data_IF_367297977403
#
_entry.id   IF_367297977403
#
_cell.length_a   1.000
_cell.length_b   1.000
_cell.length_c   1.000
_cell.angle_alpha   90.00
_cell.angle_beta   90.00
_cell.angle_gamma   90.00
#
_symmetry.space_group_name_H-M   'P 1'
#
loop_
_entity.id
_entity.type
_entity.pdbx_description
1 polymer ?
#
# COMPACT_ATOMS: atom_id res chain seq x y z
N UNK A 1 11.66 21.59 -12.34
CA UNK A 1 10.50 21.74 -11.25
C UNK A 1 11.31 21.10 -9.98
N UNK A 2 10.69 21.87 -8.80
CA UNK A 2 11.71 20.75 -7.44
C UNK A 2 10.04 20.16 -7.25
N UNK A 3 10.57 18.93 -6.54
CA UNK A 3 9.58 17.61 -6.46
C UNK A 3 9.19 17.76 -5.00
N UNK A 4 8.19 18.07 -4.74
CA UNK A 4 7.84 18.18 -3.37
C UNK A 4 7.82 16.95 -2.28
N UNK A 5 8.47 16.88 -1.13
CA UNK A 5 7.84 16.08 -0.66
C UNK A 5 7.65 16.48 0.75
N UNK A 6 6.55 15.51 1.60
CA UNK A 6 5.22 15.77 2.74
C UNK A 6 5.92 14.77 3.64
N UNK A 7 6.63 15.50 4.78
CA UNK A 7 6.65 14.46 6.16
C UNK A 7 5.49 14.85 6.91
N UNK A 8 4.76 13.90 7.71
CA UNK A 8 4.03 13.88 8.40
C UNK A 8 4.55 12.65 9.90
N UNK A 9 4.37 13.92 10.98
CA UNK A 9 4.32 12.97 12.27
C UNK A 9 3.21 13.27 12.98
N UNK A 10 2.13 12.86 12.83
CA UNK A 10 0.88 13.08 13.92
C UNK A 10 0.76 11.80 14.37
N UNK A 11 -0.19 11.72 15.37
CA UNK A 11 -1.02 10.57 15.68
C UNK A 11 -1.95 10.34 15.29
N UNK A 12 -2.90 11.36 14.87
CA UNK A 12 -4.25 10.83 13.60
C UNK A 12 -4.08 11.76 12.31
N UNK A 13 -3.68 11.20 11.62
CA UNK A 13 -3.35 12.15 9.99
C UNK A 13 -4.69 12.15 9.15
N UNK A 14 -4.80 13.10 9.61
CA UNK A 14 -6.58 13.64 8.58
C UNK A 14 -6.23 14.39 7.05
N UNK A 15 -6.28 14.10 6.36
CA UNK A 15 -5.97 14.98 5.11
C UNK A 15 -7.30 15.62 4.55
N UNK A 16 -6.82 16.84 4.78
CA UNK A 16 -7.77 18.27 4.44
C UNK A 16 -7.15 17.81 2.29
N UNK A 17 -8.25 17.70 1.70
CA UNK A 17 -7.76 17.19 0.35
C UNK A 17 -7.90 18.77 -0.08
N UNK A 18 -8.48 19.47 -0.10
CA UNK A 18 -9.01 20.95 0.11
C UNK A 18 -8.02 21.67 -0.17
N UNK A 19 -6.83 21.92 0.98
CA UNK A 19 -5.60 23.15 1.45
C UNK A 19 -4.33 23.02 0.68
N UNK A 20 -4.21 21.57 0.00
CA UNK A 20 -2.74 21.26 -0.16
C UNK A 20 -2.99 21.05 -1.68
N UNK A 21 -1.44 22.07 -2.58
CA UNK A 21 -1.49 22.09 -4.40
C UNK A 21 -0.30 20.32 -4.05
N UNK A 22 -1.45 19.55 -4.84
CA UNK A 22 -0.78 18.10 -4.64
C UNK A 22 -0.15 17.88 -6.32
N UNK A 23 -0.46 18.68 -7.13
CA UNK A 23 0.37 18.46 -8.23
C UNK A 23 1.15 18.66 -8.17
N UNK A 24 2.43 19.51 -7.45
CA UNK A 24 3.64 19.40 -6.96
C UNK A 24 4.11 18.37 -6.24
N UNK A 25 3.30 17.21 -5.60
CA UNK A 25 4.10 16.28 -4.37
C UNK A 25 4.14 15.00 -5.07
N UNK A 26 5.57 14.96 -4.78
CA UNK A 26 5.83 13.44 -5.41
C UNK A 26 6.30 12.30 -4.33
N UNK A 27 6.36 12.89 -2.99
CA UNK A 27 6.87 12.28 -2.39
C UNK A 27 6.04 12.23 -0.92
N UNK A 28 5.52 11.64 -0.29
CA UNK A 28 5.04 11.43 1.02
C UNK A 28 5.29 10.79 2.12
N UNK A 29 5.91 10.79 2.71
CA UNK A 29 6.50 9.68 4.42
C UNK A 29 5.45 10.02 5.38
N UNK A 30 4.90 8.44 6.08
CA UNK A 30 4.22 9.30 7.05
C UNK A 30 5.15 8.64 8.59
N UNK A 31 5.39 9.03 9.34
CA UNK A 31 6.15 8.72 10.07
C UNK A 31 5.39 7.96 11.56
N UNK A 32 3.98 8.37 11.37
CA UNK A 32 2.76 7.86 12.26
C UNK A 32 2.15 6.58 11.70
N UNK A 33 1.40 5.98 12.87
CA UNK A 33 0.39 5.16 12.52
C UNK A 33 -0.86 5.83 11.54
N UNK A 34 -1.27 4.32 10.82
CA UNK A 34 -2.60 5.35 9.96
C UNK A 34 -3.56 4.16 9.58
N UNK A 35 -4.14 4.29 9.15
CA UNK A 35 -5.51 3.32 9.07
C UNK A 35 -5.14 2.74 7.02
N UNK A 36 -5.51 1.67 7.28
CA UNK A 36 -5.82 1.15 5.55
C UNK A 36 -6.59 1.97 4.44
N UNK A 37 -7.67 2.57 5.36
CA UNK A 37 -8.39 3.33 4.36
C UNK A 37 -8.12 5.01 4.53
N UNK A 38 -6.80 5.68 5.34
CA UNK A 38 -6.79 6.38 5.14
C UNK A 38 -5.72 6.60 4.06
N UNK A 39 -4.79 5.52 3.63
CA UNK A 39 -3.78 5.11 2.64
C UNK A 39 -4.23 5.18 1.59
N UNK A 40 -5.71 4.44 1.30
CA UNK A 40 -6.07 4.07 0.27
C UNK A 40 -6.83 5.34 -0.31
N UNK A 41 -7.49 6.40 0.48
CA UNK A 41 -7.66 7.68 0.33
C UNK A 41 -6.27 8.18 -0.25
N UNK A 42 -5.32 8.44 0.39
CA UNK A 42 -4.05 9.10 -0.34
C UNK A 42 -3.32 9.01 -1.54
N UNK A 43 -3.23 6.92 -1.87
CA UNK A 43 -3.75 6.85 -3.30
C UNK A 43 -4.68 7.08 -3.90
N UNK A 44 -5.37 6.74 -3.96
CA UNK A 44 -6.76 7.94 -5.01
C UNK A 44 -6.71 9.41 -5.25
N UNK A 45 -6.57 9.82 -4.05
CA UNK A 45 -6.36 11.34 -4.30
C UNK A 45 -5.13 11.82 -5.05
N UNK A 46 -4.02 11.60 -4.83
CA UNK A 46 -2.83 11.82 -5.43
C UNK A 46 -2.06 11.03 -6.53
N UNK A 47 -2.88 11.08 -7.41
CA UNK A 47 -2.68 10.09 -8.59
C UNK A 47 -1.27 10.44 -9.21
N UNK A 48 -0.62 11.81 -8.66
CA UNK A 48 0.51 12.01 -9.24
C UNK A 48 2.00 11.49 -8.36
N UNK A 49 1.33 11.35 -7.80
CA UNK A 49 2.21 10.16 -6.08
C UNK A 49 3.19 9.31 -7.04
N UNK A 50 5.00 9.64 -6.40
CA UNK A 50 6.19 8.67 -6.76
C UNK A 50 6.36 7.82 -5.52
N UNK A 51 6.19 8.09 -4.85
CA UNK A 51 6.85 7.77 -3.75
C UNK A 51 5.99 7.73 -2.46
N UNK A 52 5.44 6.23 -2.10
CA UNK A 52 5.14 6.35 -0.67
C UNK A 52 5.28 5.40 0.54
N UNK A 53 5.59 5.93 1.75
CA UNK A 53 6.02 5.19 2.50
C UNK A 53 5.14 5.50 4.32
N UNK A 54 4.83 4.64 4.45
CA UNK A 54 3.77 4.14 5.47
C UNK A 54 4.89 3.85 6.78
N UNK A 55 5.21 4.46 7.72
CA UNK A 55 5.89 3.55 9.01
C UNK A 55 5.63 2.59 9.95
N UNK A 56 3.73 2.47 9.85
CA UNK A 56 3.05 1.56 10.58
C UNK A 56 1.30 1.39 10.03
N UNK A 57 1.43 0.75 9.25
CA UNK A 57 -0.09 0.61 8.87
C UNK A 57 -1.16 -0.12 10.09
N UNK A 58 -2.14 0.62 10.27
CA UNK A 58 -2.73 -0.22 11.17
C UNK A 58 -4.30 -0.54 10.33
N UNK A 59 -4.84 -1.62 11.28
CA UNK A 59 -6.43 -2.01 10.64
C UNK A 59 -7.50 -1.95 11.26
N UNK A 60 -8.43 -1.97 10.94
CA UNK A 60 -9.76 -1.59 11.84
C UNK A 60 -10.59 -3.05 11.84
N UNK A 61 -11.43 -2.97 13.23
CA UNK A 61 -11.84 -4.64 13.49
C UNK A 61 -12.80 -4.76 12.23
N UNK A 62 -13.47 -3.90 11.79
CA UNK A 62 -14.27 -4.63 10.69
C UNK A 62 -13.13 -4.81 9.59
N UNK A 63 -12.11 -4.31 9.09
CA UNK A 63 -11.08 -4.88 8.26
C UNK A 63 -10.81 -6.25 8.70
N UNK A 64 -10.12 -6.58 9.67
CA UNK A 64 -10.22 -7.93 10.53
C UNK A 64 -11.95 -8.48 10.07
N UNK A 65 -12.73 -8.23 9.94
CA UNK A 65 -13.36 -9.70 9.41
C UNK A 65 -13.54 -9.73 8.40
N UNK A 66 -13.42 -8.62 7.44
CA UNK A 66 -13.48 -8.92 6.11
C UNK A 66 -12.16 -10.12 5.54
N UNK A 67 -10.66 -9.96 6.15
CA UNK A 67 -9.77 -10.93 6.01
C UNK A 67 -9.75 -11.86 6.35
N UNK A 68 -11.04 -12.38 7.17
CA UNK A 68 -11.02 -14.19 7.46
C UNK A 68 -11.66 -14.83 6.05
N UNK A 69 -11.76 -13.77 5.08
CA UNK A 69 -11.75 -14.65 3.76
C UNK A 69 -10.45 -14.80 3.49
N UNK A 70 -10.00 -16.28 2.98
CA UNK A 70 -9.07 -16.91 2.49
C UNK A 70 -8.18 -16.14 1.64
N UNK A 71 -6.64 -16.13 1.66
CA UNK A 71 -6.14 -15.49 0.69
C UNK A 71 -5.95 -16.58 -0.72
N UNK A 72 -6.31 -17.30 -0.71
CA UNK A 72 -6.61 -18.19 -2.10
C UNK A 72 -7.87 -17.23 -2.41
N UNK A 73 -8.69 -16.76 -2.00
CA UNK A 73 -9.80 -15.78 -2.94
C UNK A 73 -9.23 -14.99 -2.98
N UNK A 74 -8.22 -14.26 -2.86
CA UNK A 74 -7.73 -12.78 -3.17
C UNK A 74 -7.08 -12.82 -4.62
N UNK A 75 -6.22 -13.60 -4.46
CA UNK A 75 -5.32 -14.70 -6.04
C UNK A 75 -6.56 -14.52 -7.21
N UNK A 76 -8.14 -14.87 -7.28
CA UNK A 76 -9.03 -15.27 -8.30
C UNK A 76 -10.06 -13.93 -8.15
N UNK A 77 -9.85 -12.77 -7.31
CA UNK A 77 -10.61 -11.65 -7.22
C UNK A 77 -10.78 -10.77 -8.37
N UNK A 78 -10.93 -10.04 -9.32
CA UNK A 78 -10.91 -8.78 -9.88
C UNK A 78 -10.43 -7.63 -8.89
N UNK A 79 -9.34 -7.15 -9.38
CA UNK A 79 -8.78 -6.07 -8.53
C UNK A 79 -8.94 -5.06 -9.83
N UNK A 80 -9.72 -3.79 -9.43
CA UNK A 80 -9.61 -2.58 -9.88
C UNK A 80 -8.61 -1.82 -10.14
N UNK A 81 -7.85 -1.17 -11.16
CA UNK A 81 -6.96 -0.64 -11.34
C UNK A 81 -6.90 0.79 -10.40
N UNK A 82 -5.88 1.17 -9.30
CA UNK A 82 -5.93 2.46 -9.06
C UNK A 82 -5.11 3.63 -10.19
N UNK A 83 -5.69 4.36 -10.07
CA UNK A 83 -5.60 5.58 -10.53
C UNK A 83 -4.31 6.24 -9.78
N UNK A 84 -3.06 5.85 -10.42
CA UNK A 84 -1.82 6.19 -9.06
C UNK A 84 -0.28 5.71 -10.12
N UNK A 85 0.36 6.69 -9.76
CA UNK A 85 1.66 6.69 -10.36
C UNK A 85 2.90 6.34 -9.20
N UNK A 86 2.12 5.32 -8.68
CA UNK A 86 3.02 5.46 -7.61
C UNK A 86 4.04 3.79 -8.02
N UNK A 87 5.61 4.12 -8.00
CA UNK A 87 6.94 3.39 -8.70
C UNK A 87 7.26 2.53 -7.07
N UNK A 88 7.60 3.65 -6.00
CA UNK A 88 7.58 2.85 -4.73
C UNK A 88 6.85 3.15 -3.46
N UNK A 89 6.46 1.90 -2.79
CA UNK A 89 5.60 1.68 -1.94
C UNK A 89 6.36 1.12 -0.68
N UNK A 90 6.83 1.89 0.29
CA UNK A 90 7.20 1.19 1.57
C UNK A 90 6.47 1.31 2.63
N UNK A 91 5.99 -0.03 3.09
CA UNK A 91 4.84 -0.10 3.92
C UNK A 91 5.48 -1.05 5.47
N UNK A 92 5.75 -0.35 6.52
CA UNK A 92 6.19 -1.27 7.84
C UNK A 92 4.64 -1.28 8.48
N UNK A 93 4.89 -2.49 9.18
CA UNK A 93 3.34 -2.87 9.82
C UNK A 93 3.30 -3.14 11.17
N UNK A 94 2.08 -3.50 11.45
CA UNK A 94 2.08 -3.64 13.09
C UNK A 94 1.83 -5.55 13.20
N UNK A 95 2.60 -6.19 12.89
CA UNK A 95 2.78 -7.78 13.47
C UNK A 95 2.61 -8.04 14.75
N UNK A 96 3.33 -6.99 15.56
CA UNK A 96 2.59 -7.47 17.07
C UNK A 96 1.65 -7.12 17.47
N UNK A 97 0.06 -6.85 16.54
CA UNK A 97 -1.27 -6.76 16.60
C UNK A 97 -1.89 -7.77 15.94
N UNK A 98 -1.20 -7.95 14.20
CA UNK A 98 -2.16 -8.51 13.27
C UNK A 98 -1.43 -9.95 13.05
N UNK A 99 -2.04 -10.75 12.85
CA UNK A 99 -1.63 -11.58 11.50
C UNK A 99 -0.80 -11.49 10.07
N UNK A 100 0.31 -12.00 10.24
CA UNK A 100 0.83 -12.13 8.49
C UNK A 100 0.08 -12.38 7.70
N UNK A 101 -1.14 -13.41 7.55
CA UNK A 101 -1.45 -13.65 6.42
C UNK A 101 -2.86 -12.49 6.26
N UNK A 102 -3.73 -11.64 7.10
CA UNK A 102 -4.23 -10.40 7.59
C UNK A 102 -3.51 -9.49 7.09
N UNK A 103 -2.65 -9.12 7.31
CA UNK A 103 -1.54 -7.96 6.81
C UNK A 103 -1.25 -8.27 5.32
N UNK A 104 -1.24 -9.17 5.11
CA UNK A 104 -0.27 -9.89 3.78
C UNK A 104 -1.51 -9.45 2.78
N UNK A 105 -2.86 -9.58 3.25
CA UNK A 105 -4.02 -9.96 2.42
C UNK A 105 -4.49 -8.42 1.88
N UNK A 106 -4.49 -7.34 2.80
CA UNK A 106 -4.29 -6.00 2.46
C UNK A 106 -3.13 -5.43 2.47
N UNK A 107 -2.00 -5.51 1.84
CA UNK A 107 -1.14 -4.90 0.94
C UNK A 107 -1.19 -5.77 0.11
N UNK A 108 -1.52 -7.04 -0.36
CA UNK A 108 -1.11 -7.81 -1.41
C UNK A 108 -2.29 -7.15 -2.23
N UNK A 109 -3.40 -6.82 -2.04
CA UNK A 109 -4.79 -6.42 -2.93
C UNK A 109 -4.78 -5.08 -3.17
N UNK A 110 -3.95 -3.91 -2.47
CA UNK A 110 -3.35 -2.56 -2.74
C UNK A 110 -2.17 -3.07 -4.29
N UNK A 111 -1.06 -4.03 -3.58
CA UNK A 111 -0.14 -4.23 -4.87
C UNK A 111 -0.66 -4.48 -6.41
N UNK A 112 -1.43 -5.52 -6.19
CA UNK A 112 -2.48 -5.86 -7.32
C UNK A 112 -3.13 -4.37 -8.46
N UNK A 113 -3.64 -3.39 -7.68
CA UNK A 113 -4.26 -2.08 -8.17
C UNK A 113 -3.30 -1.26 -8.53
N UNK A 114 -1.73 -1.30 -7.89
CA UNK A 114 -0.54 -0.33 -8.21
C UNK A 114 -0.04 -0.87 -9.43
N UNK A 115 -0.43 -0.33 -10.85
CA UNK A 115 0.26 -1.12 -12.08
C UNK A 115 1.12 -0.54 -12.45
N UNK A 116 2.02 0.93 -11.79
CA UNK A 116 3.31 1.39 -11.93
C UNK A 116 4.32 1.00 -10.85
N UNK A 117 3.80 0.13 -10.32
CA UNK A 117 4.91 -0.06 -8.52
C UNK A 117 5.77 -1.20 -9.58
N UNK A 118 7.16 -0.80 -8.68
CA UNK A 118 8.37 -1.36 -9.32
C UNK A 118 8.98 -1.63 -7.87
N UNK A 119 8.89 -1.40 -6.80
CA UNK A 119 9.72 -1.04 -5.69
C UNK A 119 8.59 -1.39 -4.63
N UNK A 120 8.93 -2.70 -3.79
CA UNK A 120 8.19 -3.06 -2.37
C UNK A 120 8.56 -3.38 -1.45
N UNK A 121 8.93 -2.30 -0.29
CA UNK A 121 9.55 -2.85 1.04
C UNK A 121 8.60 -2.52 2.25
N UNK A 122 8.98 -3.75 2.59
CA UNK A 122 7.79 -4.72 3.52
C UNK A 122 8.55 -5.11 4.64
N UNK A 123 7.95 -5.57 6.00
CA UNK A 123 9.10 -6.07 6.74
C UNK A 123 9.38 -7.52 6.05
N UNK A 124 10.73 -7.44 7.12
CA UNK A 124 11.65 -9.12 6.32
C UNK A 124 10.85 -10.36 6.45
N UNK A 125 9.94 -10.49 7.66
CA UNK A 125 9.01 -11.60 7.98
C UNK A 125 8.50 -12.15 6.74
N UNK A 126 8.07 -10.83 6.33
CA UNK A 126 6.79 -10.78 5.40
C UNK A 126 7.34 -11.05 3.91
N UNK A 127 8.30 -10.54 3.69
CA UNK A 127 8.90 -10.25 2.21
C UNK A 127 8.75 -12.01 1.30
N UNK A 128 9.05 -13.19 1.89
CA UNK A 128 8.92 -14.44 1.83
C UNK A 128 7.32 -14.39 1.14
N UNK A 129 6.11 -14.34 1.80
CA UNK A 129 5.10 -14.41 1.58
C UNK A 129 4.38 -13.38 0.09
N UNK A 130 5.21 -12.34 0.57
CA UNK A 130 4.78 -11.34 -0.75
C UNK A 130 4.99 -11.79 -2.29
N UNK A 131 6.45 -12.38 -2.00
CA UNK A 131 7.10 -12.75 -3.25
C UNK A 131 6.08 -13.70 -4.09
N UNK A 132 5.89 -14.67 -2.97
CA UNK A 132 5.34 -16.29 -3.60
C UNK A 132 3.60 -15.66 -3.26
N UNK A 133 3.23 -14.72 -3.17
CA UNK A 133 1.77 -14.04 -3.51
C UNK A 133 2.08 -13.90 -5.05
N UNK A 134 2.72 -12.84 -5.08
CA UNK A 134 3.30 -11.77 -6.47
C UNK A 134 3.93 -12.93 -7.51
N UNK A 135 4.37 -14.19 -7.39
CA UNK A 135 4.28 -15.58 -8.07
C UNK A 135 3.02 -15.86 -8.24
N UNK A 136 2.20 -16.29 -7.47
CA UNK A 136 0.70 -16.67 -7.72
C UNK A 136 -0.21 -16.11 -8.75
N UNK A 137 -0.03 -14.36 -8.65
CA UNK A 137 -0.84 -13.54 -9.36
C UNK A 137 -0.36 -13.40 -10.38
N UNK A 138 1.22 -13.56 -11.41
CA UNK A 138 1.53 -12.96 -12.23
C UNK A 138 0.53 -13.04 -13.86
N UNK A 139 0.63 -14.27 -13.53
CA UNK A 139 -0.45 -14.79 -15.39
C UNK A 139 -1.63 -13.65 -14.92
N UNK A 140 -2.37 -13.49 -14.18
CA UNK A 140 -3.63 -12.81 -13.96
C UNK A 140 -3.06 -11.13 -14.09
N UNK A 141 -2.31 -10.59 -13.56
CA UNK A 141 -1.42 -9.03 -13.93
C UNK A 141 -0.38 -9.32 -13.73
N UNK A 142 0.05 -9.12 -14.97
CA UNK A 142 1.46 -9.08 -15.65
C UNK A 142 2.76 -7.73 -15.16
N UNK A 143 1.83 -6.94 -14.47
CA UNK A 143 2.33 -5.46 -14.18
C UNK A 143 3.40 -5.74 -12.95
N UNK A 144 3.40 -7.55 -11.89
CA UNK A 144 3.53 -7.67 -11.10
C UNK A 144 4.88 -8.37 -11.40
N UNK A 145 5.18 -8.95 -12.21
CA UNK A 145 6.19 -9.66 -13.12
C UNK A 145 7.75 -8.59 -12.29
N UNK A 146 7.55 -7.43 -12.61
CA UNK A 146 8.66 -6.57 -12.69
C UNK A 146 8.91 -5.42 -11.23
N UNK A 147 8.02 -6.22 -10.28
CA UNK A 147 8.09 -5.65 -8.95
C UNK A 147 9.46 -6.54 -7.95
N UNK A 148 10.24 -5.50 -7.49
CA UNK A 148 11.21 -5.90 -6.57
C UNK A 148 10.53 -5.84 -5.57
N UNK A 149 10.77 -6.91 -4.44
CA UNK A 149 10.32 -6.86 -3.14
C UNK A 149 11.40 -6.70 -2.52
N UNK A 150 11.41 -5.98 -1.32
CA UNK A 150 13.03 -5.47 -0.54
C UNK A 150 12.37 -5.40 1.40
#
# INVERSE_FOLDING_TARGET
MSRGTLIVECKEFDIDCAMINWDILRTIEIRSSISYKQMLAIILHLSNLDFLHVRRLAFSDNEIEMLNRDMRLLTAQPVEPLISDIRILIIGTATDLYSADMIMAKVMYLVLGLINLKELHIDEDLQLHAIQFIKLCRDSYPHLANIQVQ
#
